data_IF_572313097658
#
_entry.id   IF_572313097658
#
_cell.length_a   1.000
_cell.length_b   1.000
_cell.length_c   1.000
_cell.angle_alpha   90.00
_cell.angle_beta   90.00
_cell.angle_gamma   90.00
#
_symmetry.space_group_name_H-M   'P 1'
#
loop_
_entity.id
_entity.type
_entity.pdbx_description
1 polymer ?
#
# COMPACT_ATOMS: atom_id res chain seq x y z
N UNK A 1 -1.74 19.05 -18.97
CA UNK A 1 -2.91 18.72 -17.33
C UNK A 1 -1.45 19.54 -16.48
N UNK A 2 -2.12 19.98 -14.92
CA UNK A 2 -1.43 20.21 -14.23
C UNK A 2 -0.89 19.36 -13.35
N UNK A 3 0.50 19.24 -13.03
CA UNK A 3 1.26 18.68 -12.23
C UNK A 3 0.92 18.63 -11.05
N UNK A 4 -0.01 19.27 -10.38
CA UNK A 4 -0.74 19.07 -8.94
C UNK A 4 -1.85 18.25 -9.34
N UNK A 5 -2.89 18.17 -10.63
CA UNK A 5 -3.67 17.48 -10.73
C UNK A 5 -3.24 15.74 -11.06
N UNK A 6 -1.82 15.33 -11.44
CA UNK A 6 -1.15 14.24 -10.96
C UNK A 6 -0.90 13.67 -10.15
N UNK A 7 -0.29 14.78 -9.51
CA UNK A 7 0.10 14.24 -7.73
C UNK A 7 -0.98 13.58 -6.86
N UNK A 8 -2.07 14.55 -6.69
CA UNK A 8 -3.55 14.08 -6.19
C UNK A 8 -3.78 12.48 -6.60
N UNK A 9 -3.76 12.33 -7.96
CA UNK A 9 -4.44 10.81 -8.37
C UNK A 9 -3.12 9.70 -7.88
N UNK A 10 -2.77 10.31 -8.11
CA UNK A 10 -1.32 9.19 -7.93
C UNK A 10 -1.12 8.91 -6.60
N UNK A 11 -1.48 9.62 -5.58
CA UNK A 11 -1.90 9.25 -3.46
C UNK A 11 -2.96 8.57 -3.82
N UNK A 12 -4.00 8.93 -4.77
CA UNK A 12 -5.68 8.39 -4.57
C UNK A 12 -5.29 6.54 -4.54
N UNK A 13 -4.63 6.91 -5.49
CA UNK A 13 -4.07 5.11 -6.37
C UNK A 13 -3.59 4.20 -5.65
N UNK A 14 -2.18 4.87 -4.76
CA UNK A 14 -1.84 4.64 -3.76
C UNK A 14 -2.43 4.07 -2.65
N UNK A 15 -3.53 4.96 -2.24
CA UNK A 15 -4.81 4.37 -1.33
C UNK A 15 -5.04 3.77 -1.75
N UNK A 16 -5.59 3.62 -2.54
CA UNK A 16 -6.17 2.04 -3.61
C UNK A 16 -5.56 0.77 -3.59
N UNK A 17 -4.29 0.60 -3.65
CA UNK A 17 -3.46 -0.09 -3.93
C UNK A 17 -3.08 -0.52 -2.55
N UNK A 18 -3.34 0.23 -0.95
CA UNK A 18 -3.06 0.09 0.28
C UNK A 18 -4.34 -0.58 0.56
N UNK A 19 -5.38 -0.67 0.20
CA UNK A 19 -6.75 -1.05 0.73
C UNK A 19 -6.61 -2.42 -0.10
N UNK A 20 -6.08 -2.27 -1.47
CA UNK A 20 -5.75 -3.67 -2.00
C UNK A 20 -5.15 -5.19 -0.83
N UNK A 21 -4.25 -5.20 -0.67
CA UNK A 21 -3.39 -5.44 0.56
C UNK A 21 -4.29 -5.83 1.66
N UNK A 22 -5.42 -5.50 2.10
CA UNK A 22 -6.41 -5.56 3.48
C UNK A 22 -7.31 -6.66 2.71
N UNK A 23 -7.57 -6.60 1.52
CA UNK A 23 -9.21 -7.69 0.93
C UNK A 23 -8.29 -9.00 0.35
N UNK A 24 -6.57 -9.29 0.43
CA UNK A 24 -6.20 -10.18 -0.30
C UNK A 24 -6.70 -11.18 0.40
N UNK A 25 -7.08 -12.23 0.45
CA UNK A 25 -7.58 -13.70 0.56
C UNK A 25 -5.90 -15.13 0.52
N UNK A 26 -5.15 -14.68 0.40
CA UNK A 26 -4.12 -15.21 0.59
C UNK A 26 -2.74 -14.72 0.58
N UNK A 27 -1.49 -15.28 1.15
CA UNK A 27 -0.35 -14.64 1.16
C UNK A 27 0.36 -14.52 -0.15
N UNK A 28 0.00 -15.07 -1.00
CA UNK A 28 0.90 -14.90 -2.67
C UNK A 28 -0.08 -13.33 -2.86
N UNK A 29 -1.27 -13.27 -2.80
CA UNK A 29 -2.26 -12.13 -3.45
C UNK A 29 -1.56 -10.81 -2.66
N UNK A 30 -1.58 -11.05 -1.35
CA UNK A 30 -0.96 -10.33 -0.25
C UNK A 30 0.56 -9.61 -0.78
N UNK A 31 1.70 -10.37 -0.76
CA UNK A 31 2.79 -10.00 -1.29
C UNK A 31 2.53 -9.21 -2.61
N UNK A 32 1.69 -9.59 -3.70
CA UNK A 32 2.00 -8.66 -5.20
C UNK A 32 1.45 -7.61 -4.79
N UNK A 33 -0.08 -7.41 -3.99
CA UNK A 33 -0.47 -6.49 -3.49
C UNK A 33 0.61 -5.23 -3.20
N UNK A 34 1.34 -6.00 -1.67
CA UNK A 34 2.46 -5.23 -1.09
C UNK A 34 3.27 -4.79 -1.96
N UNK A 35 4.03 -5.44 -2.74
CA UNK A 35 5.12 -4.74 -3.93
C UNK A 35 4.71 -3.51 -4.71
N UNK A 36 3.35 -3.81 -5.28
CA UNK A 36 2.64 -2.83 -6.25
C UNK A 36 2.93 -1.53 -5.81
N UNK A 37 2.19 -1.23 -4.16
CA UNK A 37 1.88 -0.42 -3.72
C UNK A 37 3.29 0.60 -2.83
N UNK A 38 3.98 -0.22 -2.60
CA UNK A 38 5.63 -0.17 -2.18
C UNK A 38 6.28 0.02 -3.49
N UNK A 39 6.19 0.17 -4.76
CA UNK A 39 6.56 0.73 -6.07
C UNK A 39 6.58 1.84 -5.79
N UNK A 40 4.37 2.24 -5.67
CA UNK A 40 4.08 3.35 -6.49
C UNK A 40 4.51 4.21 -5.29
N UNK A 41 4.88 4.07 -3.74
CA UNK A 41 5.50 4.44 -2.81
C UNK A 41 6.72 5.33 -3.06
N UNK A 42 7.58 4.44 -3.85
CA UNK A 42 8.95 4.71 -3.98
C UNK A 42 9.13 5.68 -5.11
N UNK A 43 8.31 5.29 -6.17
CA UNK A 43 8.12 6.32 -7.01
C UNK A 43 7.86 7.51 -7.14
N UNK A 44 6.59 7.92 -5.75
CA UNK A 44 6.38 9.27 -5.34
C UNK A 44 7.64 9.88 -4.82
N UNK A 45 8.15 9.12 -3.75
CA UNK A 45 9.21 9.74 -3.15
C UNK A 45 10.43 9.99 -4.57
N UNK A 46 10.43 9.07 -5.76
CA UNK A 46 11.62 9.26 -6.47
C UNK A 46 11.82 10.87 -7.03
N UNK A 47 10.56 10.99 -7.56
CA UNK A 47 9.79 12.26 -8.22
C UNK A 47 9.43 13.25 -7.45
N UNK A 48 9.93 13.16 -6.29
CA UNK A 48 9.91 14.74 -4.89
C UNK A 48 8.70 15.17 -5.09
N UNK A 49 8.01 14.04 -5.11
CA UNK A 49 5.82 14.63 -4.92
C UNK A 49 5.73 14.38 -3.28
N UNK A 50 6.61 13.28 -2.73
CA UNK A 50 6.56 12.87 -1.24
C UNK A 50 7.50 13.23 -0.56
N UNK A 51 7.80 14.31 0.73
CA UNK A 51 9.08 14.39 1.20
C UNK A 51 9.28 13.07 2.28
N UNK A 52 10.39 13.38 3.35
CA UNK A 52 10.80 12.10 3.66
C UNK A 52 9.82 11.43 4.91
N UNK A 53 9.08 12.86 5.51
CA UNK A 53 7.93 12.42 6.51
C UNK A 53 6.38 12.25 6.05
N UNK A 54 6.31 12.59 5.01
CA UNK A 54 4.79 12.02 4.54
C UNK A 54 5.53 10.16 3.94
N UNK A 55 6.90 10.14 3.25
CA UNK A 55 7.41 8.82 2.93
C UNK A 55 6.92 8.13 4.13
N UNK A 56 7.32 8.65 5.08
CA UNK A 56 7.65 7.59 6.56
C UNK A 56 5.67 6.96 6.86
N UNK A 57 5.14 7.85 6.86
CA UNK A 57 3.84 7.98 7.30
C UNK A 57 2.75 7.10 6.36
N UNK A 58 3.01 7.44 5.02
CA UNK A 58 2.19 6.41 3.98
C UNK A 58 3.15 4.84 4.13
N UNK A 59 4.09 4.35 4.29
CA UNK A 59 5.26 3.31 4.24
C UNK A 59 4.47 2.74 5.91
N UNK A 60 4.55 3.15 6.72
CA UNK A 60 3.60 3.03 8.21
C UNK A 60 1.99 2.76 7.44
N UNK A 61 1.19 3.24 7.06
CA UNK A 61 0.28 3.07 6.30
C UNK A 61 0.05 1.35 5.87
N UNK A 62 1.14 1.48 4.66
CA UNK A 62 1.29 0.04 4.25
C UNK A 62 1.57 -1.43 4.87
N UNK A 63 2.52 -1.29 5.72
CA UNK A 63 2.68 -1.87 6.52
C UNK A 63 2.11 -2.27 7.67
N UNK A 64 1.26 -1.19 8.23
CA UNK A 64 -0.02 -2.11 9.12
C UNK A 64 -1.24 -2.57 8.33
N UNK A 65 -1.12 -2.02 6.99
CA UNK A 65 -2.45 -2.86 6.14
C UNK A 65 -2.02 -4.13 5.65
N UNK A 66 -0.76 -4.49 5.72
CA UNK A 66 -0.11 -5.87 5.48
C UNK A 66 -0.29 -6.53 6.40
N UNK A 67 0.14 -5.89 7.77
CA UNK A 67 -0.27 -6.81 8.89
C UNK A 67 -1.19 -7.25 9.45
N UNK A 68 -2.62 -6.65 8.85
CA UNK A 68 -4.07 -6.51 9.05
C UNK A 68 -3.87 -8.08 8.52
N UNK A 69 -3.62 -7.75 7.34
CA UNK A 69 -4.32 -9.03 5.88
C UNK A 69 -3.52 -10.29 6.50
N UNK A 70 -2.25 -9.99 6.67
CA UNK A 70 -1.92 -11.22 7.45
C UNK A 70 -2.57 -12.43 8.61
N UNK A 71 -3.36 -11.59 9.63
CA UNK A 71 -3.68 -11.74 10.68
C UNK A 71 -5.59 -12.51 9.80
N UNK A 72 -5.93 -11.75 9.02
CA UNK A 72 -7.20 -12.45 8.61
C UNK A 72 -6.68 -13.76 7.94
N UNK A 73 -5.67 -13.58 7.25
CA UNK A 73 -5.73 -14.49 6.40
C UNK A 73 -5.19 -15.85 7.44
N UNK A 74 -4.16 -15.92 8.04
CA UNK A 74 -3.89 -16.58 9.82
C UNK A 74 -5.23 -16.74 9.93
N UNK A 75 -6.44 -16.46 10.64
CA UNK A 75 -7.26 -16.53 11.08
C UNK A 75 -8.48 -17.97 10.21
N UNK A 76 -7.94 -17.62 8.51
CA UNK A 76 -8.92 -18.20 8.25
C UNK A 76 -8.29 -19.66 8.40
N UNK A 77 -7.08 -19.52 8.32
CA UNK A 77 -6.39 -20.82 8.06
C UNK A 77 -6.37 -21.59 9.74
N UNK A 78 -6.85 -21.12 10.63
CA UNK A 78 -7.11 -22.09 11.79
C UNK A 78 -8.00 -22.55 12.05
N UNK A 79 -7.88 -24.29 12.40
CA UNK A 79 -8.77 -25.46 12.73
C UNK A 79 -9.90 -24.93 13.91
N UNK A 80 -10.92 -25.29 13.88
CA UNK A 80 -11.64 -25.50 14.87
C UNK A 80 -11.45 -26.37 16.08
#
# INVERSE_FOLDING_TARGET
MSYGKNKAQALDDLEEATDDIRRTDNHAERLEALYKAQGMLYMLWRIDWVNSEDFEKLKLKLLRADAEAVRQIEEKVKPA
#
